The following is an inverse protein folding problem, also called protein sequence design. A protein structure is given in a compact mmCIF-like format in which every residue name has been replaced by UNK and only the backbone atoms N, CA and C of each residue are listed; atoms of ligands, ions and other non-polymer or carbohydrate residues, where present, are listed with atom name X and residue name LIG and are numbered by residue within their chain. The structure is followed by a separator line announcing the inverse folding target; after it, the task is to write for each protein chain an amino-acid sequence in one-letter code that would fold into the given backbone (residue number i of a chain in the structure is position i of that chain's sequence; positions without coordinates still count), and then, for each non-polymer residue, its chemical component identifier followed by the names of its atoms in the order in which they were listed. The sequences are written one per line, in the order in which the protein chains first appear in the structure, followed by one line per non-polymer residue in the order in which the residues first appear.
data_IF_577042625276
#
_entry.id   IF_577042625276
#
_cell.length_a   1.000
_cell.length_b   1.000
_cell.length_c   1.000
_cell.angle_alpha   90.00
_cell.angle_beta   90.00
_cell.angle_gamma   90.00
#
_symmetry.space_group_name_H-M   'P 1'
#
loop_
_entity.id
_entity.type
_entity.pdbx_description
1 polymer ?
#
# COMPACT_ATOMS: atom_id res chain seq x y z
N UNK A 1 -3.06 18.34 60.97
CA UNK A 1 -2.12 19.87 62.06
C UNK A 1 -1.58 20.09 61.43
N UNK A 2 -1.80 21.95 61.78
CA UNK A 2 -1.03 22.77 61.38
C UNK A 2 -0.95 23.62 62.48
N UNK A 3 0.25 23.40 63.00
CA UNK A 3 0.78 24.33 64.43
C UNK A 3 0.61 26.01 63.86
N UNK A 4 0.42 26.88 64.92
CA UNK A 4 0.10 28.02 64.53
C UNK A 4 1.85 28.31 65.31
N UNK A 5 2.80 27.62 64.73
CA UNK A 5 4.53 27.60 64.94
C UNK A 5 4.79 28.89 64.26
N UNK A 6 5.78 29.89 64.89
CA UNK A 6 6.88 30.74 64.34
C UNK A 6 7.22 30.30 62.92
N UNK A 7 7.30 30.91 61.75
CA UNK A 7 8.17 30.37 60.78
C UNK A 7 9.48 30.78 60.87
N UNK A 8 9.88 29.45 60.76
CA UNK A 8 12.06 29.28 61.04
C UNK A 8 12.56 29.90 59.43
N UNK A 9 13.79 30.12 59.02
CA UNK A 9 14.23 29.81 58.36
C UNK A 9 14.95 28.85 57.97
N UNK A 10 14.85 28.31 56.70
CA UNK A 10 15.97 26.79 56.18
C UNK A 10 16.70 27.30 55.15
N UNK A 11 18.36 26.80 55.63
CA UNK A 11 18.79 26.63 54.33
C UNK A 11 18.71 25.64 53.39
N UNK A 12 18.75 26.20 52.24
CA UNK A 12 18.48 24.73 51.22
C UNK A 12 19.58 25.06 49.85
N UNK A 13 19.71 23.27 49.21
CA UNK A 13 20.70 23.83 48.03
C UNK A 13 19.38 23.89 46.96
N UNK A 14 20.20 24.99 45.75
CA UNK A 14 19.40 24.79 45.05
C UNK A 14 20.20 24.73 43.47
N UNK A 15 19.62 24.06 41.99
CA UNK A 15 20.51 23.81 40.92
C UNK A 15 21.21 25.27 40.23
N UNK A 16 22.18 25.24 40.02
CA UNK A 16 22.55 26.34 39.14
C UNK A 16 22.67 25.48 37.78
N UNK A 17 21.45 26.29 36.99
CA UNK A 17 21.38 25.58 35.56
C UNK A 17 22.09 26.79 34.63
N UNK A 18 22.94 26.85 33.81
CA UNK A 18 23.36 27.58 33.05
C UNK A 18 22.71 27.35 31.22
N UNK A 19 22.22 28.38 30.51
CA UNK A 19 22.78 27.70 29.19
C UNK A 19 23.68 28.25 28.22
N UNK A 20 24.27 27.67 27.71
CA UNK A 20 25.63 27.30 26.87
C UNK A 20 25.68 27.44 25.33
N UNK A 21 25.94 28.24 24.72
CA UNK A 21 26.29 28.42 23.21
C UNK A 21 27.27 27.02 22.82
N UNK A 22 27.29 27.05 21.79
CA UNK A 22 28.92 26.20 21.23
C UNK A 22 29.96 26.69 20.95
N UNK A 23 29.97 28.03 21.54
CA UNK A 23 31.10 28.97 21.24
C UNK A 23 32.30 28.02 23.01
N UNK A 24 31.32 28.26 23.90
CA UNK A 24 31.70 28.19 25.18
C UNK A 24 32.19 26.21 25.34
N UNK A 25 33.25 26.24 26.34
CA UNK A 25 33.77 25.05 26.61
C UNK A 25 32.58 23.97 27.06
N UNK A 26 32.46 23.06 27.08
CA UNK A 26 31.58 21.60 27.57
C UNK A 26 32.05 21.39 28.93
N UNK A 27 33.39 21.08 29.16
CA UNK A 27 33.89 20.22 29.80
C UNK A 27 33.61 20.25 31.15
N UNK A 28 33.60 21.25 32.14
CA UNK A 28 32.72 21.45 33.40
C UNK A 28 31.49 21.15 33.74
N UNK A 29 30.47 20.49 32.67
CA UNK A 29 29.38 20.72 33.01
C UNK A 29 28.73 19.01 31.88
N UNK A 30 27.99 19.29 32.62
CA UNK A 30 26.64 18.11 31.81
C UNK A 30 25.85 18.32 31.39
N UNK A 31 26.09 18.25 29.94
CA UNK A 31 25.14 19.03 29.01
C UNK A 31 24.39 18.28 28.26
N UNK A 32 23.08 18.45 27.54
CA UNK A 32 22.16 18.16 27.17
C UNK A 32 21.67 19.80 25.97
N UNK A 33 21.29 19.13 24.81
CA UNK A 33 21.18 20.22 24.15
C UNK A 33 19.49 20.45 24.02
N UNK A 34 19.34 21.28 24.00
CA UNK A 34 17.81 22.29 24.30
C UNK A 34 17.23 22.71 22.83
N UNK A 35 17.92 23.29 22.07
CA UNK A 35 17.66 24.31 20.99
C UNK A 35 18.16 24.45 19.94
N UNK A 36 18.47 24.61 18.92
CA UNK A 36 18.97 24.87 17.80
C UNK A 36 18.32 26.40 17.12
N UNK A 37 19.47 27.47 16.80
CA UNK A 37 18.81 28.58 16.23
C UNK A 37 19.54 28.69 15.20
N UNK A 38 18.54 29.12 14.18
CA UNK A 38 18.95 29.68 12.42
C UNK A 38 19.01 30.91 12.65
N UNK A 39 19.83 31.81 11.79
CA UNK A 39 19.49 33.07 11.62
C UNK A 39 18.57 33.33 10.25
N UNK A 40 17.92 34.15 10.10
CA UNK A 40 16.75 34.22 9.21
C UNK A 40 17.43 35.13 7.83
N UNK A 41 17.04 35.16 6.68
CA UNK A 41 16.92 35.86 5.61
C UNK A 41 17.36 37.43 5.58
N UNK A 42 16.29 37.80 6.74
CA UNK A 42 16.35 38.75 7.01
C UNK A 42 17.30 39.55 8.27
N UNK A 43 18.47 38.66 8.59
CA UNK A 43 19.63 38.75 9.62
C UNK A 43 18.71 38.42 10.80
N UNK A 44 17.77 38.53 11.43
CA UNK A 44 17.04 38.03 12.93
C UNK A 44 17.58 36.17 13.26
N UNK A 45 17.46 36.05 13.77
CA UNK A 45 17.93 34.62 14.99
C UNK A 45 16.10 34.22 15.15
N UNK A 46 16.30 32.82 14.42
CA UNK A 46 14.75 32.14 15.11
C UNK A 46 15.54 30.82 15.38
N UNK A 47 14.28 29.93 16.46
CA UNK A 47 14.35 28.40 16.83
C UNK A 47 14.39 27.49 15.65
N UNK A 48 14.98 26.44 15.63
CA UNK A 48 14.73 25.71 14.11
C UNK A 48 13.54 24.80 15.41
N UNK A 49 12.45 24.91 13.96
CA UNK A 49 11.34 24.08 14.80
C UNK A 49 11.36 22.49 13.70
N UNK A 50 12.34 22.07 13.42
CA UNK A 50 12.44 21.00 13.01
C UNK A 50 13.44 20.38 14.08
N UNK A 51 14.15 20.85 15.01
CA UNK A 51 15.25 20.24 15.92
C UNK A 51 14.57 19.04 16.97
N UNK A 52 15.35 18.10 16.74
CA UNK A 52 14.65 17.17 18.18
C UNK A 52 15.99 17.12 19.18
N UNK A 53 15.56 17.49 19.84
CA UNK A 53 16.49 17.62 21.26
C UNK A 53 16.73 15.81 21.76
N UNK A 54 17.27 15.58 23.12
CA UNK A 54 17.45 14.65 23.65
C UNK A 54 15.93 14.66 24.97
N UNK A 55 15.13 14.20 24.37
CA UNK A 55 14.03 14.09 25.02
C UNK A 55 13.25 12.73 26.04
N UNK A 56 12.97 13.03 27.16
CA UNK A 56 12.38 11.70 28.15
C UNK A 56 10.95 11.30 27.72
N UNK A 57 10.32 12.11 26.89
CA UNK A 57 9.05 12.40 26.33
C UNK A 57 8.47 12.78 25.04
N UNK A 58 7.75 12.04 24.24
CA UNK A 58 7.83 12.29 22.82
C UNK A 58 6.84 13.34 22.64
N UNK A 59 6.29 14.17 23.38
CA UNK A 59 5.80 15.60 23.38
C UNK A 59 6.25 16.72 23.47
N UNK A 60 7.74 16.21 23.92
CA UNK A 60 8.46 17.38 24.42
C UNK A 60 9.24 17.46 23.00
N UNK A 61 9.07 17.25 22.33
CA UNK A 61 9.82 17.44 20.63
C UNK A 61 8.37 17.80 19.94
N UNK A 62 7.87 18.99 19.50
CA UNK A 62 6.87 19.47 18.94
C UNK A 62 7.06 18.84 16.83
N UNK A 63 8.17 18.87 17.06
CA UNK A 63 8.62 18.02 15.67
C UNK A 63 8.23 16.36 15.66
N UNK A 64 8.72 15.54 16.76
CA UNK A 64 8.54 14.01 16.78
C UNK A 64 6.92 13.60 16.91
N UNK A 65 6.21 14.09 17.80
CA UNK A 65 4.57 14.57 18.17
C UNK A 65 3.75 14.77 16.31
N UNK A 66 4.28 16.03 15.97
CA UNK A 66 3.84 16.10 14.46
C UNK A 66 4.03 15.02 13.41
N UNK A 67 5.09 14.35 13.33
CA UNK A 67 5.92 13.67 12.41
C UNK A 67 5.15 12.13 12.53
N UNK A 68 4.82 11.81 13.81
CA UNK A 68 4.15 10.67 14.74
C UNK A 68 2.42 10.91 14.32
N UNK A 69 1.88 11.95 14.25
CA UNK A 69 0.47 12.54 14.20
C UNK A 69 0.27 12.23 12.57
N UNK A 70 0.98 12.70 11.50
CA UNK A 70 1.34 12.08 10.02
C UNK A 70 1.47 11.16 9.37
N UNK A 71 2.20 10.44 10.30
CA UNK A 71 2.12 8.73 10.24
C UNK A 71 0.63 7.96 10.32
N UNK A 72 0.08 8.30 11.55
CA UNK A 72 -1.49 7.77 12.05
C UNK A 72 -1.94 7.73 10.30
N UNK A 73 -2.39 9.31 10.26
CA UNK A 73 -3.25 9.91 9.31
C UNK A 73 -3.37 9.10 8.02
N UNK A 74 -1.28 8.76 7.17
CA UNK A 74 -0.85 7.95 6.21
C UNK A 74 -1.80 6.85 6.58
N UNK A 75 -1.27 6.17 7.49
CA UNK A 75 -1.68 4.67 7.88
C UNK A 75 -3.13 4.79 7.69
N UNK A 76 -3.73 5.51 8.33
CA UNK A 76 -5.35 5.19 7.87
C UNK A 76 -5.66 5.17 6.52
N UNK A 77 -4.92 6.23 5.98
CA UNK A 77 -5.26 6.65 3.80
C UNK A 77 -4.96 5.14 3.32
N UNK A 78 -3.67 4.18 4.22
CA UNK A 78 -3.65 3.51 3.80
C UNK A 78 -4.11 1.75 4.05
N UNK A 79 -4.73 1.59 5.19
CA UNK A 79 -5.83 0.84 5.63
C UNK A 79 -7.43 1.07 4.84
N UNK A 80 -7.31 2.30 4.55
CA UNK A 80 -8.97 2.38 3.60
C UNK A 80 -8.79 2.22 1.95
N UNK A 81 -7.80 2.63 1.47
CA UNK A 81 -7.48 1.95 0.31
C UNK A 81 -7.47 0.69 0.45
N UNK A 82 -6.83 -0.16 1.21
CA UNK A 82 -6.69 -1.65 0.94
C UNK A 82 -7.90 -2.46 1.13
N UNK A 83 -8.87 -1.93 2.17
CA UNK A 83 -9.84 -2.76 2.28
C UNK A 83 -10.90 -1.96 1.46
N UNK A 84 -10.83 -0.92 0.84
CA UNK A 84 -11.44 -0.22 -0.96
C UNK A 84 -10.80 -1.62 -1.85
N UNK A 85 -10.22 -2.02 -1.87
CA UNK A 85 -10.05 -3.09 -2.79
C UNK A 85 -10.04 -4.46 -2.58
N UNK A 86 -10.71 -4.93 -1.22
CA UNK A 86 -11.23 -6.01 -0.69
C UNK A 86 -12.57 -5.81 -0.40
N UNK A 87 -13.62 -6.32 -1.49
CA UNK A 87 -14.89 -6.13 -1.60
C UNK A 87 -15.91 -6.49 -0.33
N UNK A 88 -16.33 -5.97 0.72
CA UNK A 88 -17.25 -6.29 1.41
C UNK A 88 -18.28 -7.15 0.99
N UNK A 89 -18.20 -8.40 1.59
CA UNK A 89 -19.48 -8.99 1.67
C UNK A 89 -20.63 -8.73 2.65
N UNK A 90 -21.79 -8.74 2.11
CA UNK A 90 -22.96 -8.38 3.34
C UNK A 90 -22.98 -9.02 4.66
N UNK A 91 -21.99 -9.45 5.09
CA UNK A 91 -21.71 -10.18 6.13
C UNK A 91 -21.00 -9.84 7.34
N UNK A 92 -20.39 -8.55 7.23
CA UNK A 92 -19.00 -7.95 7.88
C UNK A 92 -17.95 -8.83 8.05
N UNK A 93 -17.91 -9.64 7.09
CA UNK A 93 -16.67 -10.70 6.69
C UNK A 93 -16.10 -10.35 5.61
N UNK A 94 -14.95 -10.12 5.91
CA UNK A 94 -13.57 -9.69 4.51
C UNK A 94 -12.58 -11.32 4.30
N UNK A 95 -13.41 -11.79 3.59
CA UNK A 95 -12.83 -13.15 2.49
C UNK A 95 -11.48 -12.49 1.54
N UNK A 96 -10.94 -12.86 1.98
CA UNK A 96 -9.29 -13.02 1.71
C UNK A 96 -9.15 -14.25 0.55
N UNK A 97 -8.93 -14.19 -0.75
CA UNK A 97 -8.41 -15.00 -1.63
C UNK A 97 -7.05 -15.43 -1.67
N UNK A 98 -6.54 -16.30 -2.33
CA UNK A 98 -5.29 -16.71 -2.23
C UNK A 98 -3.92 -15.82 -3.27
N UNK A 99 -5.24 -14.91 -4.09
CA UNK A 99 -4.03 -14.28 -4.43
C UNK A 99 -3.85 -12.69 -3.81
N UNK A 100 -4.01 -12.86 -3.05
CA UNK A 100 -4.62 -11.16 -1.69
C UNK A 100 -3.39 -11.27 -1.06
N UNK A 101 -2.89 -12.10 -1.27
CA UNK A 101 -2.25 -12.66 0.42
C UNK A 101 -1.08 -11.14 0.94
N UNK A 102 -0.75 -10.76 -0.58
CA UNK A 102 0.24 -9.83 -0.32
C UNK A 102 -0.13 -8.60 0.12
N UNK A 103 -1.51 -8.04 -0.11
CA UNK A 103 -2.62 -7.15 0.32
C UNK A 103 -2.81 -7.32 1.78
N UNK A 104 -3.32 -8.88 2.00
CA UNK A 104 -3.58 -9.17 3.33
C UNK A 104 -2.47 -8.37 4.47
N UNK A 105 -1.36 -9.32 3.89
CA UNK A 105 0.13 -8.61 4.70
C UNK A 105 0.24 -7.40 5.20
N UNK A 106 0.26 -6.96 4.06
CA UNK A 106 0.33 -5.37 4.22
C UNK A 106 -1.03 -4.69 5.02
N UNK A 107 -1.93 -5.27 4.41
CA UNK A 107 -3.21 -4.32 5.40
C UNK A 107 -2.91 -4.97 7.05
N UNK A 108 -2.53 -5.81 7.32
CA UNK A 108 -2.12 -6.62 8.71
C UNK A 108 -1.05 -5.72 9.30
N UNK A 109 0.29 -5.80 8.73
CA UNK A 109 0.85 -4.64 9.12
C UNK A 109 0.68 -3.08 9.20
N UNK A 110 -0.14 -2.86 8.54
CA UNK A 110 -0.65 -1.11 8.66
C UNK A 110 -1.82 -1.19 9.46
N UNK A 111 -2.49 -1.91 9.92
CA UNK A 111 -3.54 -2.20 11.59
C UNK A 111 -2.39 -2.41 12.67
N UNK A 112 -1.62 -3.35 12.48
CA UNK A 112 -1.15 -3.59 13.96
C UNK A 112 -0.07 -2.18 14.03
N UNK A 113 0.33 -1.23 13.17
CA UNK A 113 1.29 -0.48 13.35
C UNK A 113 0.56 0.42 14.00
N UNK A 114 -0.52 0.38 13.51
CA UNK A 114 -1.82 1.67 13.95
C UNK A 114 -1.83 1.64 14.95
N UNK A 115 -2.46 0.64 15.89
CA UNK A 115 -2.60 0.34 16.91
C UNK A 115 -1.84 0.26 17.91
N UNK A 116 -0.47 0.25 17.71
CA UNK A 116 0.80 0.44 18.63
C UNK A 116 0.97 1.95 18.94
N UNK A 117 0.96 2.56 17.79
CA UNK A 117 1.11 4.30 17.23
C UNK A 117 0.69 4.49 17.68
N UNK A 118 -0.64 4.52 17.63
CA UNK A 118 -1.76 5.28 18.09
C UNK A 118 -1.95 5.47 19.67
N UNK A 119 -1.53 3.90 20.43
CA UNK A 119 -1.26 4.41 21.90
C UNK A 119 -0.15 5.09 21.97
N UNK A 120 0.60 5.42 21.45
CA UNK A 120 1.97 6.38 21.99
C UNK A 120 1.62 7.49 21.59
N UNK A 121 0.81 7.75 20.48
CA UNK A 121 0.41 8.93 20.43
C UNK A 121 -1.07 9.69 20.97
N UNK A 122 -1.47 8.78 21.95
CA UNK A 122 -2.42 9.38 23.09
C UNK A 122 -1.44 9.39 24.31
N UNK A 123 -0.51 8.71 24.05
CA UNK A 123 0.44 8.55 25.54
C UNK A 123 1.55 9.21 25.77
N UNK A 124 1.77 10.22 25.20
CA UNK A 124 3.32 10.98 24.75
C UNK A 124 4.18 11.23 25.88
N UNK A 125 3.78 10.75 27.20
CA UNK A 125 4.59 11.05 27.71
C UNK A 125 5.38 9.84 28.30
N UNK A 126 5.21 8.68 27.15
CA UNK A 126 5.80 7.78 27.38
C UNK A 126 7.68 8.07 26.26
N UNK A 127 8.98 7.33 27.02
CA UNK A 127 10.33 7.86 26.70
C UNK A 127 10.24 7.47 24.74
N UNK A 128 10.56 8.46 24.01
CA UNK A 128 10.43 7.83 22.32
C UNK A 128 11.53 6.69 22.43
N UNK A 129 12.15 6.25 22.82
CA UNK A 129 12.75 4.97 22.66
C UNK A 129 11.87 3.59 22.28
N UNK A 130 10.75 3.90 22.66
CA UNK A 130 9.14 3.21 22.80
C UNK A 130 8.99 3.24 21.08
N UNK A 131 8.64 4.55 20.84
CA UNK A 131 8.46 5.13 19.20
C UNK A 131 9.37 4.40 18.35
N UNK A 132 10.63 4.64 18.33
CA UNK A 132 11.67 3.88 18.00
C UNK A 132 11.48 2.65 17.59
N UNK A 133 11.31 1.58 18.54
CA UNK A 133 11.05 0.52 18.58
C UNK A 133 9.85 -0.05 17.55
N UNK A 134 8.76 0.71 17.96
CA UNK A 134 7.70 0.66 17.29
C UNK A 134 7.77 0.82 15.61
N UNK A 135 8.51 2.05 15.20
CA UNK A 135 8.79 2.05 14.29
C UNK A 135 9.74 1.75 13.12
N UNK A 136 10.45 0.64 14.08
CA UNK A 136 11.67 -0.16 13.66
C UNK A 136 11.15 -1.65 13.28
N UNK A 137 9.75 -1.75 14.05
CA UNK A 137 9.43 -3.28 14.10
C UNK A 137 8.45 -2.77 12.67
N UNK A 138 7.79 -1.84 12.29
CA UNK A 138 7.02 -1.48 11.37
C UNK A 138 8.02 -1.87 10.01
N UNK A 139 9.05 -0.81 10.22
CA UNK A 139 9.77 -0.51 8.84
C UNK A 139 10.20 -2.32 8.38
N UNK A 140 10.61 -3.05 9.62
CA UNK A 140 11.35 -4.25 9.06
C UNK A 140 10.03 -5.01 8.06
N UNK A 141 8.80 -5.14 8.96
CA UNK A 141 7.61 -5.82 8.31
C UNK A 141 7.10 -5.56 6.94
N UNK A 142 7.01 -3.53 6.78
CA UNK A 142 7.49 -3.14 5.18
C UNK A 142 8.42 -3.77 4.12
N UNK A 143 9.73 -3.87 4.39
CA UNK A 143 10.52 -4.45 3.94
C UNK A 143 10.46 -5.68 3.24
N UNK A 144 9.61 -6.33 3.73
CA UNK A 144 8.94 -7.68 2.87
C UNK A 144 8.31 -7.37 1.81
N UNK A 145 7.79 -5.89 1.50
CA UNK A 145 7.03 -5.48 0.48
C UNK A 145 7.88 -5.01 -0.68
N UNK A 146 8.78 -4.33 -0.50
CA UNK A 146 9.81 -3.52 -1.10
C UNK A 146 11.46 -3.58 -1.27
N UNK A 147 12.12 -3.96 -1.94
CA UNK A 147 13.43 -3.72 -1.91
C UNK A 147 14.46 -2.39 -2.11
N UNK A 148 13.58 -1.43 -1.98
CA UNK A 148 14.32 -0.02 -2.17
C UNK A 148 15.06 0.38 -1.12
N UNK A 149 14.77 -0.33 0.01
CA UNK A 149 15.75 -0.19 1.64
C UNK A 149 16.54 -1.49 1.52
N UNK A 150 17.75 -1.92 2.33
CA UNK A 150 17.88 -3.28 3.11
C UNK A 150 17.73 -2.69 4.44
N UNK A 151 17.86 -4.43 5.15
CA UNK A 151 18.17 -4.23 6.43
C UNK A 151 18.83 -3.56 7.25
N UNK A 152 20.14 -3.63 6.27
CA UNK A 152 20.98 -2.40 6.81
C UNK A 152 21.30 -0.96 6.93
N UNK A 153 20.11 -0.91 6.75
CA UNK A 153 19.44 0.54 6.01
C UNK A 153 18.87 1.12 7.52
N UNK A 154 18.28 0.31 7.80
CA UNK A 154 17.48 0.87 9.21
C UNK A 154 18.74 1.51 10.34
N UNK A 155 18.33 3.20 10.74
CA UNK A 155 19.32 3.51 11.77
C UNK A 155 19.41 3.26 13.04
N UNK A 156 20.38 2.99 14.07
CA UNK A 156 20.63 2.58 15.27
C UNK A 156 20.16 3.70 15.95
N UNK A 157 19.30 3.49 17.26
CA UNK A 157 19.14 4.18 17.76
C UNK A 157 20.40 5.75 18.75
N UNK A 158 20.08 6.34 18.50
CA UNK A 158 20.94 7.14 19.50
C UNK A 158 20.45 8.77 20.37
N UNK A 159 20.35 8.59 21.94
CA UNK A 159 19.29 9.14 22.30
C UNK A 159 20.10 10.64 22.36
N UNK A 160 21.17 10.94 22.57
CA UNK A 160 22.31 11.78 22.24
C UNK A 160 22.24 12.73 21.54
N UNK A 161 21.57 12.40 20.46
CA UNK A 161 21.23 12.75 19.02
C UNK A 161 20.31 12.28 18.14
N UNK A 162 19.19 12.38 18.85
CA UNK A 162 18.11 11.62 17.92
C UNK A 162 17.59 11.98 16.69
N UNK A 163 17.49 13.04 16.43
CA UNK A 163 17.23 14.37 15.08
C UNK A 163 17.49 12.96 14.25
N UNK A 164 18.63 12.70 13.58
CA UNK A 164 19.15 11.55 12.43
C UNK A 164 18.68 10.64 12.12
N UNK A 165 18.71 9.65 13.07
CA UNK A 165 18.00 8.19 13.47
C UNK A 165 16.36 8.33 13.31
N UNK A 166 15.70 9.46 13.47
CA UNK A 166 14.64 9.71 13.45
C UNK A 166 13.98 10.05 12.43
N UNK A 167 14.43 11.23 11.66
CA UNK A 167 14.37 11.52 10.24
C UNK A 167 14.93 10.69 9.47
N UNK A 168 15.64 9.84 9.42
CA UNK A 168 15.76 8.54 8.11
C UNK A 168 14.86 7.66 8.59
N UNK A 169 14.65 6.82 10.06
CA UNK A 169 13.67 6.29 10.33
C UNK A 169 11.94 6.77 9.33
N UNK A 170 11.67 7.93 9.76
CA UNK A 170 10.50 8.28 9.35
C UNK A 170 10.17 8.66 8.26
N UNK A 171 11.48 8.53 7.12
CA UNK A 171 11.54 9.00 5.56
C UNK A 171 11.57 7.12 5.14
N UNK A 172 12.38 6.47 5.89
CA UNK A 172 12.17 4.88 5.26
C UNK A 172 10.40 4.56 5.30
N UNK A 173 10.17 4.52 6.49
CA UNK A 173 8.82 4.39 6.81
C UNK A 173 7.95 4.79 5.85
N UNK A 174 7.95 6.31 5.38
CA UNK A 174 6.83 6.47 4.60
C UNK A 174 7.64 5.90 3.19
N UNK A 175 8.34 5.83 2.53
CA UNK A 175 8.79 5.83 1.48
C UNK A 175 8.50 4.27 1.36
N UNK A 176 8.20 2.96 2.20
CA UNK A 176 8.09 1.78 2.21
C UNK A 176 6.47 1.65 2.46
N UNK A 177 5.91 2.55 3.36
CA UNK A 177 4.19 2.74 3.35
C UNK A 177 3.33 3.02 1.63
N UNK A 178 4.79 4.23 1.16
CA UNK A 178 3.85 4.70 -0.22
C UNK A 178 4.14 3.36 -1.35
N UNK A 179 4.83 2.35 -1.12
CA UNK A 179 5.06 1.33 -1.82
C UNK A 179 3.41 1.08 -2.24
N UNK A 180 3.33 0.92 -3.07
CA UNK A 180 2.38 0.55 -4.27
C UNK A 180 1.83 -0.77 -4.34
N UNK A 181 1.33 -1.46 -2.99
CA UNK A 181 0.94 -3.30 -3.62
C UNK A 181 0.00 -3.03 -5.34
N UNK A 182 0.91 -2.73 -6.36
CA UNK A 182 0.24 -2.84 -7.87
C UNK A 182 -0.48 -4.13 -7.72
N UNK A 183 -2.12 -3.84 -7.33
CA UNK A 183 -2.52 -5.35 -7.89
C UNK A 183 -2.13 -6.01 -8.84
N UNK A 184 -1.20 -6.36 -9.56
CA UNK A 184 -0.74 -6.61 -10.67
C UNK A 184 -1.57 -7.18 -12.05
N UNK A 185 -2.78 -7.64 -10.82
CA UNK A 185 -4.03 -7.69 -11.92
C UNK A 185 -5.50 -7.48 -11.46
N UNK A 186 -6.33 -6.84 -12.46
CA UNK A 186 -7.34 -6.13 -12.30
C UNK A 186 -8.71 -7.30 -12.83
N UNK A 187 -9.85 -7.95 -12.22
CA UNK A 187 -11.16 -8.49 -12.72
C UNK A 187 -11.60 -7.22 -13.46
N UNK A 188 -12.16 -7.66 -14.76
CA UNK A 188 -13.35 -6.57 -15.54
C UNK A 188 -14.63 -7.98 -15.36
N UNK A 189 -15.42 -7.17 -14.78
CA UNK A 189 -16.60 -7.85 -14.70
C UNK A 189 -17.25 -8.00 -15.92
N UNK A 190 -17.80 -9.58 -16.38
CA UNK A 190 -18.60 -9.43 -17.74
C UNK A 190 -19.78 -9.64 -17.36
N UNK A 191 -20.73 -8.39 -18.01
CA UNK A 191 -21.89 -8.79 -18.02
C UNK A 191 -22.72 -9.18 -19.21
N UNK A 192 -23.68 -10.01 -19.05
CA UNK A 192 -24.79 -10.51 -20.32
C UNK A 192 -25.33 -9.54 -21.02
N UNK A 193 -25.35 -8.45 -21.72
CA UNK A 193 -26.17 -7.50 -22.61
C UNK A 193 -27.64 -8.46 -23.38
N UNK A 194 -26.96 -9.73 -24.30
CA UNK A 194 -27.87 -10.22 -24.86
C UNK A 194 -27.59 -11.57 -24.54
N UNK A 195 -28.26 -12.29 -25.04
CA UNK A 195 -28.43 -14.11 -25.27
C UNK A 195 -26.62 -14.52 -25.87
N UNK A 196 -25.63 -15.15 -25.20
CA UNK A 196 -24.43 -15.19 -25.40
C UNK A 196 -23.41 -14.26 -25.48
N UNK A 197 -23.67 -12.66 -25.22
CA UNK A 197 -22.67 -11.89 -25.58
C UNK A 197 -22.46 -11.26 -23.83
N UNK A 198 -21.27 -11.14 -23.64
CA UNK A 198 -20.78 -10.77 -22.50
C UNK A 198 -20.11 -9.26 -22.07
N UNK A 199 -20.43 -7.99 -22.21
CA UNK A 199 -20.27 -6.92 -22.36
C UNK A 199 -18.77 -6.79 -21.47
N UNK A 200 -17.52 -6.42 -20.95
CA UNK A 200 -16.72 -6.15 -20.39
C UNK A 200 -16.30 -4.49 -20.39
N UNK A 201 -16.49 -3.73 -19.31
CA UNK A 201 -15.96 -1.98 -19.32
C UNK A 201 -14.06 -2.46 -18.88
N UNK A 202 -13.42 -1.46 -20.15
CA UNK A 202 -11.94 -1.85 -19.78
C UNK A 202 -11.87 -0.02 -19.37
N UNK A 203 -11.39 -0.46 -17.74
CA UNK A 203 -11.10 1.47 -16.85
C UNK A 203 -9.58 1.80 -17.96
N UNK A 204 -10.23 2.78 -18.53
CA UNK A 204 -8.11 3.32 -18.77
C UNK A 204 -7.84 3.80 -17.53
N UNK A 205 -8.31 4.53 -16.43
CA UNK A 205 -7.51 4.98 -15.60
C UNK A 205 -6.55 3.94 -14.85
N UNK A 206 -7.07 2.51 -14.83
CA UNK A 206 -6.49 1.37 -14.33
C UNK A 206 -5.52 0.44 -15.26
N UNK A 207 -5.97 0.76 -16.12
CA UNK A 207 -5.46 -0.05 -17.25
C UNK A 207 -4.54 0.32 -18.55
N UNK A 208 -3.30 0.36 -18.66
CA UNK A 208 -2.15 0.56 -19.25
C UNK A 208 -2.55 0.19 -20.80
N UNK A 209 -2.19 0.43 -21.66
CA UNK A 209 -1.48 0.01 -23.20
C UNK A 209 -1.09 -1.30 -23.30
N UNK A 210 0.10 -1.37 -22.49
CA UNK A 210 0.89 -2.67 -22.25
C UNK A 210 0.34 -3.65 -21.03
N UNK A 211 -1.00 -3.61 -21.20
CA UNK A 211 -1.93 -4.54 -20.20
C UNK A 211 -2.29 -5.52 -21.11
N UNK A 212 -1.63 -6.87 -20.16
CA UNK A 212 -1.69 -8.33 -20.69
C UNK A 212 -3.26 -8.64 -20.19
N UNK A 213 -4.13 -8.98 -21.29
CA UNK A 213 -5.49 -10.10 -20.65
C UNK A 213 -5.61 -11.75 -20.58
N UNK A 214 -6.19 -11.72 -19.79
CA UNK A 214 -6.39 -13.33 -19.96
C UNK A 214 -8.15 -14.08 -19.51
N UNK A 215 -8.20 -14.64 -20.68
CA UNK A 215 -10.32 -15.09 -19.69
C UNK A 215 -10.08 -16.82 -18.88
N UNK A 216 -10.26 -16.37 -18.03
CA UNK A 216 -10.47 -17.57 -17.33
C UNK A 216 -11.52 -18.33 -17.49
N UNK A 217 -11.75 -19.48 -17.91
CA UNK A 217 -12.33 -20.36 -18.38
C UNK A 217 -13.18 -22.04 -17.18
N UNK A 218 -13.99 -21.78 -16.67
CA UNK A 218 -14.19 -23.43 -16.41
C UNK A 218 -15.61 -23.74 -16.96
N UNK A 219 -16.21 -24.64 -17.03
CA UNK A 219 -16.97 -25.55 -17.47
C UNK A 219 -17.31 -26.98 -16.71
N UNK A 220 -18.13 -27.81 -16.89
CA UNK A 220 -18.68 -29.07 -17.10
C UNK A 220 -18.24 -29.73 -18.19
N UNK A 221 -16.80 -29.72 -18.61
CA UNK A 221 -16.58 -30.26 -19.91
C UNK A 221 -15.24 -30.82 -18.81
N UNK A 222 -14.36 -31.85 -19.81
CA UNK A 222 -12.68 -32.06 -19.76
C UNK A 222 -12.21 -31.17 -20.06
N UNK A 223 -11.31 -31.05 -19.46
CA UNK A 223 -9.94 -29.97 -19.69
C UNK A 223 -9.11 -29.74 -21.17
N UNK A 224 -8.94 -30.85 -21.62
CA UNK A 224 -8.07 -30.92 -23.01
C UNK A 224 -9.48 -30.36 -23.73
N UNK A 225 -10.55 -30.75 -24.01
CA UNK A 225 -11.72 -30.32 -24.74
C UNK A 225 -12.10 -28.48 -24.36
N UNK A 226 -11.82 -28.32 -23.49
CA UNK A 226 -11.96 -26.96 -23.13
C UNK A 226 -10.78 -26.05 -24.05
N UNK A 227 -9.74 -26.54 -23.30
CA UNK A 227 -8.52 -26.30 -24.31
C UNK A 227 -8.74 -26.02 -25.71
N UNK A 228 -9.29 -27.00 -26.34
CA UNK A 228 -9.59 -27.23 -27.96
C UNK A 228 -10.55 -26.23 -28.44
N UNK A 229 -11.22 -26.15 -27.76
CA UNK A 229 -12.95 -25.46 -27.97
C UNK A 229 -13.09 -24.17 -28.00
N UNK A 230 -12.48 -23.63 -26.79
CA UNK A 230 -12.47 -22.20 -26.18
C UNK A 230 -11.78 -21.45 -27.82
N UNK A 231 -10.23 -21.70 -27.91
CA UNK A 231 -10.24 -20.76 -29.05
C UNK A 231 -10.78 -20.14 -30.34
N UNK A 232 -11.81 -21.50 -30.87
CA UNK A 232 -12.29 -21.74 -32.01
C UNK A 232 -13.02 -21.14 -31.64
N UNK A 233 -14.60 -21.27 -31.01
CA UNK A 233 -15.67 -21.00 -30.57
C UNK A 233 -15.95 -19.67 -29.84
N UNK A 234 -15.04 -19.46 -29.26
CA UNK A 234 -15.33 -18.01 -27.88
C UNK A 234 -14.69 -16.81 -29.28
N UNK A 235 -15.19 -15.71 -29.12
CA UNK A 235 -15.45 -14.59 -30.03
C UNK A 235 -14.98 -13.06 -29.08
N UNK A 236 -13.85 -13.08 -29.23
CA UNK A 236 -13.66 -11.70 -28.28
C UNK A 236 -12.97 -10.57 -29.07
N UNK A 237 -13.41 -9.51 -28.36
CA UNK A 237 -13.30 -7.88 -29.96
C UNK A 237 -13.87 -6.65 -29.03
N UNK A 238 -14.08 -5.62 -29.81
CA UNK A 238 -14.73 -4.47 -29.55
C UNK A 238 -16.40 -4.89 -30.06
N UNK A 239 -17.22 -4.23 -29.37
CA UNK A 239 -18.50 -4.52 -29.17
C UNK A 239 -19.18 -4.85 -30.83
N UNK A 240 -18.73 -3.93 -31.67
CA UNK A 240 -19.26 -3.42 -33.01
C UNK A 240 -18.58 -5.06 -33.96
N UNK A 241 -17.66 -5.10 -33.54
CA UNK A 241 -16.27 -6.23 -34.28
C UNK A 241 -17.24 -7.36 -34.17
N UNK A 242 -17.34 -8.08 -33.02
CA UNK A 242 -17.68 -9.09 -32.35
C UNK A 242 -19.16 -9.68 -33.04
N UNK A 243 -20.09 -8.97 -33.21
CA UNK A 243 -21.47 -9.68 -34.47
C UNK A 243 -21.17 -9.73 -35.19
N UNK A 244 -20.59 -8.63 -36.12
CA UNK A 244 -19.71 -8.88 -37.18
C UNK A 244 -19.12 -10.47 -37.78
N UNK A 245 -18.36 -10.44 -36.72
CA UNK A 245 -17.42 -11.78 -36.22
C UNK A 245 -18.46 -13.09 -36.25
N UNK A 246 -18.94 -12.84 -35.72
CA UNK A 246 -20.32 -14.08 -35.70
C UNK A 246 -21.23 -14.15 -36.59
N UNK A 247 -21.16 -13.27 -37.27
CA UNK A 247 -22.55 -13.01 -38.54
C UNK A 247 -21.60 -13.35 -39.85
N UNK A 248 -20.43 -13.64 -40.39
CA UNK A 248 -19.39 -13.67 -41.18
C UNK A 248 -18.71 -14.91 -40.61
N UNK A 249 -18.45 -15.83 -39.73
CA UNK A 249 -18.09 -17.07 -39.00
C UNK A 249 -16.51 -16.11 -39.22
N UNK A 250 -15.85 -15.43 -39.14
CA UNK A 250 -14.48 -14.62 -39.02
C UNK A 250 -13.90 -14.48 -37.60
N UNK A 251 -12.80 -14.92 -37.37
CA UNK A 251 -12.27 -14.46 -36.35
C UNK A 251 -12.16 -13.73 -35.42
N UNK A 252 -12.36 -12.89 -34.36
CA UNK A 252 -12.14 -12.42 -33.17
C UNK A 252 -11.00 -12.36 -32.82
N UNK A 253 -10.48 -11.69 -32.06
CA UNK A 253 -9.06 -11.47 -31.01
C UNK A 253 -8.66 -13.32 -30.65
N UNK A 254 -7.61 -12.82 -31.16
CA UNK A 254 -7.08 -14.37 -31.18
C UNK A 254 -7.03 -14.70 -29.61
N UNK A 255 -7.77 -16.01 -29.25
CA UNK A 255 -7.30 -16.53 -27.91
C UNK A 255 -6.36 -17.98 -27.64
N UNK A 256 -5.13 -17.63 -26.95
CA UNK A 256 -4.45 -18.65 -26.74
C UNK A 256 -4.50 -19.63 -25.39
N UNK A 257 -4.09 -20.85 -25.52
CA UNK A 257 -4.50 -21.59 -24.34
C UNK A 257 -2.83 -20.98 -23.65
N UNK A 258 -3.03 -20.69 -22.15
CA UNK A 258 -1.95 -20.22 -21.26
C UNK A 258 -1.52 -21.14 -20.38
N UNK A 259 -0.69 -21.94 -20.88
CA UNK A 259 -0.53 -23.25 -19.65
C UNK A 259 0.33 -22.93 -18.11
N UNK A 260 0.99 -21.45 -18.13
CA UNK A 260 0.97 -21.03 -17.13
C UNK A 260 0.48 -19.54 -16.83
N UNK A 261 0.15 -19.12 -15.91
CA UNK A 261 -0.36 -17.92 -16.10
C UNK A 261 0.82 -17.03 -15.33
N UNK A 262 0.88 -15.77 -15.64
CA UNK A 262 1.41 -14.59 -14.67
C UNK A 262 1.10 -15.32 -12.93
N UNK A 263 2.55 -15.06 -12.10
CA UNK A 263 2.09 -14.88 -10.70
C UNK A 263 1.41 -14.15 -9.76
N UNK A 264 1.28 -13.15 -10.44
CA UNK A 264 -0.34 -12.05 -10.44
C UNK A 264 -1.42 -13.15 -10.43
N UNK A 265 -1.97 -13.52 -11.20
CA UNK A 265 -3.28 -14.21 -11.68
C UNK A 265 -3.34 -15.38 -10.22
N UNK A 266 -4.51 -15.47 -9.65
CA UNK A 266 -4.87 -16.54 -8.71
C UNK A 266 -5.27 -17.89 -9.77
N UNK A 267 -4.68 -18.91 -9.71
CA UNK A 267 -5.13 -20.26 -10.52
C UNK A 267 -6.02 -20.63 -9.43
N UNK A 268 -7.33 -20.80 -10.50
CA UNK A 268 -8.75 -21.93 -9.58
C UNK A 268 -8.41 -22.63 -10.44
N UNK A 269 -8.59 -24.61 -8.86
CA UNK A 269 -8.87 -25.60 -9.36
C UNK A 269 -10.22 -25.45 -10.53
N UNK A 270 -9.48 -26.64 -12.16
CA UNK A 270 -10.95 -26.40 -12.52
C UNK A 270 -11.34 -25.57 -13.86
N UNK A 271 -10.01 -24.31 -13.79
CA UNK A 271 -10.13 -23.39 -14.74
C UNK A 271 -9.08 -23.65 -15.67
N UNK A 272 -9.40 -23.02 -16.94
CA UNK A 272 -8.06 -22.76 -17.77
C UNK A 272 -7.99 -21.33 -18.52
N UNK A 273 -6.67 -20.97 -18.58
CA UNK A 273 -6.70 -20.03 -18.82
C UNK A 273 -6.46 -19.74 -20.08
N UNK A 274 -6.46 -18.39 -21.08
CA UNK A 274 -6.19 -17.99 -22.16
C UNK A 274 -5.86 -17.05 -22.52
N UNK A 275 -4.66 -16.41 -23.09
CA UNK A 275 -4.11 -15.26 -23.29
C UNK A 275 -4.68 -15.03 -23.96
N UNK A 276 -5.14 -13.29 -24.17
CA UNK A 276 -5.64 -13.09 -25.70
C UNK A 276 -4.21 -12.12 -26.13
N UNK A 277 -4.05 -12.35 -27.63
CA UNK A 277 -3.19 -11.90 -28.71
C UNK A 277 -3.00 -10.59 -28.38
N UNK A 278 -1.85 -9.86 -28.02
CA UNK A 278 -2.05 -8.65 -27.68
C UNK A 278 -1.52 -7.45 -29.39
N UNK A 279 -2.01 -7.79 -29.98
CA UNK A 279 -1.41 -7.61 -31.55
C UNK A 279 -2.68 -7.18 -32.68
N UNK A 280 -2.45 -6.95 -33.55
CA UNK A 280 -3.59 -6.37 -34.51
C UNK A 280 -4.95 -5.57 -34.74
N UNK A 281 -5.33 -5.32 -35.56
CA UNK A 281 -6.52 -4.09 -35.72
C UNK A 281 -7.43 -4.33 -34.63
N UNK A 282 -8.32 -5.77 -34.18
CA UNK A 282 -9.19 -6.09 -33.66
C UNK A 282 -8.73 -5.87 -32.51
N UNK A 283 -7.77 -6.15 -31.96
CA UNK A 283 -6.88 -5.49 -30.44
C UNK A 283 -6.97 -3.98 -30.62
N UNK A 284 -6.23 -3.52 -30.63
CA UNK A 284 -6.51 -1.90 -30.96
C UNK A 284 -7.74 -1.44 -30.56
N UNK A 285 -8.77 -1.89 -32.17
CA UNK A 285 -9.99 -1.56 -31.84
C UNK A 285 -10.65 -1.53 -30.82
N UNK A 286 -10.35 -2.64 -30.04
CA UNK A 286 -11.09 -2.97 -28.48
C UNK A 286 -10.45 -2.34 -27.45
N UNK A 287 -9.10 -1.56 -27.60
CA UNK A 287 -8.34 -0.89 -26.30
C UNK A 287 -9.47 0.25 -26.83
N UNK A 288 -9.39 1.15 -27.88
CA UNK A 288 -9.39 2.25 -28.58
C UNK A 288 -11.44 2.93 -27.62
N UNK A 289 -11.93 1.51 -27.82
CA UNK A 289 -13.20 1.40 -27.36
C UNK A 289 -13.64 1.61 -26.33
N UNK A 290 -12.82 1.45 -25.16
CA UNK A 290 -12.19 1.08 -23.78
C UNK A 290 -13.39 0.04 -23.39
N UNK A 291 -13.87 -1.17 -24.60
CA UNK A 291 -14.94 -2.08 -24.03
C UNK A 291 -14.54 -2.89 -24.84
N UNK A 292 -15.08 -4.38 -24.56
CA UNK A 292 -14.69 -5.50 -25.26
C UNK A 292 -15.85 -6.72 -24.71
N UNK A 293 -16.22 -7.19 -25.63
CA UNK A 293 -17.51 -8.16 -26.42
C UNK A 293 -16.96 -9.41 -26.15
N UNK A 294 -17.18 -10.56 -25.15
CA UNK A 294 -17.25 -12.06 -25.27
C UNK A 294 -18.53 -12.57 -25.93
N UNK A 295 -17.83 -12.76 -26.72
CA UNK A 295 -19.52 -13.84 -27.77
C UNK A 295 -18.90 -15.51 -27.31
N UNK A 296 -19.89 -16.03 -26.67
CA UNK A 296 -19.89 -17.26 -26.22
C UNK A 296 -20.98 -18.46 -26.69
N UNK A 297 -21.32 -19.51 -27.18
CA UNK A 297 -22.27 -20.33 -28.29
C UNK A 297 -22.91 -20.88 -26.67
N UNK A 298 -24.30 -21.12 -26.88
CA UNK A 298 -25.19 -21.79 -25.88
C UNK A 298 -24.76 -23.82 -26.20
N UNK A 299 -24.73 -24.55 -25.04
CA UNK A 299 -24.78 -25.59 -25.26
C UNK A 299 -23.30 -26.11 -24.64
N UNK A 300 -22.78 -24.84 -23.45
CA UNK A 300 -21.74 -25.45 -22.47
C UNK A 300 -22.18 -25.34 -21.01
N UNK A 301 -22.15 -26.32 -20.29
CA UNK A 301 -22.95 -26.51 -18.84
C UNK A 301 -22.02 -25.82 -17.78
N UNK A 302 -22.46 -25.44 -16.58
CA UNK A 302 -22.63 -24.28 -15.63
C UNK A 302 -20.76 -23.90 -16.05
N UNK A 303 -20.87 -23.21 -17.32
CA UNK A 303 -19.92 -22.23 -17.60
C UNK A 303 -19.51 -20.98 -16.81
N UNK A 304 -18.75 -20.80 -16.25
CA UNK A 304 -17.91 -19.87 -15.45
C UNK A 304 -16.50 -19.19 -16.44
N UNK A 305 -17.13 -17.52 -16.42
CA UNK A 305 -16.11 -17.32 -17.20
C UNK A 305 -15.26 -15.66 -16.46
N UNK A 306 -14.28 -15.48 -16.31
CA UNK A 306 -13.67 -13.99 -15.93
C UNK A 306 -12.73 -13.28 -16.65
N UNK A 307 -12.87 -12.46 -16.82
CA UNK A 307 -12.00 -11.54 -17.76
C UNK A 307 -10.57 -10.82 -16.86
N UNK A 308 -9.17 -10.94 -16.80
CA UNK A 308 -8.51 -10.49 -16.02
C UNK A 308 -7.79 -9.27 -16.80
N UNK A 309 -7.05 -8.17 -16.41
CA UNK A 309 -6.14 -7.43 -16.77
C UNK A 309 -4.92 -7.65 -16.25
N UNK A 310 -3.51 -7.57 -17.08
CA UNK A 310 -1.93 -7.61 -16.16
C UNK A 310 -1.79 -7.12 -16.06
N UNK A 311 -1.54 -5.64 -15.50
CA UNK A 311 -0.50 -4.70 -15.72
C UNK A 311 0.99 -4.71 -15.77
N UNK A 312 1.94 -4.71 -15.90
CA UNK A 312 3.36 -4.91 -16.19
C UNK A 312 3.66 -4.00 -14.77
#
# INVERSE_FOLDING_TARGET
MYTDAAQSELAYLSKAVKLLTDDTPRDPYVTVPVARVRRTPTGGFELDEDFIPSCAHIDASPTLYRELRGLLDSLQAKVDALYGLHRQSSQHIIEFRSGDIASFWLLHTACSSFGALSHLFHHPQLHPERLYQELLRMAGALLTFSNAYQLNDLPRYNHAAPEACFQRLFQIVRDLLDTVISARYFKIALTEVKPSFHLGRIDSQRIDENAAFYLSVSADMPGPELVQTVPVRFKIGAPDDVEKCVLSALPGVKLTHAAQVPAAIPVRPGSYYFALEARGPLYERMLKAQSMMLYVPSGIDDLKMELVAVTS
#
